data_IF_585826889932
#
_entry.id   IF_585826889932
#
_cell.length_a   1.000
_cell.length_b   1.000
_cell.length_c   1.000
_cell.angle_alpha   90.00
_cell.angle_beta   90.00
_cell.angle_gamma   90.00
#
_symmetry.space_group_name_H-M   'P 1'
#
loop_
_entity.id
_entity.type
_entity.pdbx_description
1 polymer ?
#
# COMPACT_ATOMS: atom_id res chain seq x y z
N UNK A 1 -13.33 -23.59 -4.30
CA UNK A 1 -13.33 -22.41 -5.07
C UNK A 1 -14.29 -20.94 -5.10
N UNK A 2 -14.03 -20.21 -4.60
CA UNK A 2 -14.60 -18.63 -4.50
C UNK A 2 -14.58 -18.40 -5.88
N UNK A 3 -15.79 -17.88 -6.14
CA UNK A 3 -16.09 -17.28 -7.40
C UNK A 3 -15.89 -15.93 -7.75
N UNK A 4 -14.23 -15.50 -7.23
CA UNK A 4 -14.15 -14.30 -7.00
C UNK A 4 -12.60 -14.38 -7.99
N UNK A 5 -12.35 -12.98 -8.77
CA UNK A 5 -10.85 -13.21 -8.64
C UNK A 5 -9.85 -13.74 -7.76
N UNK A 6 -8.85 -14.34 -8.34
CA UNK A 6 -7.74 -15.23 -8.05
C UNK A 6 -6.87 -14.14 -7.00
N UNK A 7 -6.68 -13.19 -7.40
CA UNK A 7 -5.64 -12.00 -6.33
C UNK A 7 -7.01 -10.92 -5.53
N UNK A 8 -8.43 -10.94 -5.91
CA UNK A 8 -9.18 -10.20 -4.66
C UNK A 8 -9.36 -10.47 -3.14
N UNK A 9 -9.15 -9.98 -2.11
CA UNK A 9 -9.86 -10.64 -0.53
C UNK A 9 -10.74 -10.28 -0.20
N UNK A 10 -11.30 -10.93 0.59
CA UNK A 10 -12.14 -10.80 1.59
C UNK A 10 -11.81 -11.31 2.65
N UNK A 11 -11.65 -10.10 3.69
CA UNK A 11 -11.76 -10.17 4.76
C UNK A 11 -12.69 -9.67 6.09
N UNK A 12 -13.24 -10.11 7.00
CA UNK A 12 -13.77 -10.09 7.83
C UNK A 12 -13.53 -9.90 9.57
N UNK A 13 -13.96 -9.05 10.28
CA UNK A 13 -14.04 -9.50 11.48
C UNK A 13 -15.42 -9.07 12.16
N UNK A 14 -16.21 -10.38 13.36
CA UNK A 14 -17.00 -9.96 14.34
C UNK A 14 -16.99 -9.14 15.28
N UNK A 15 -17.11 -7.66 15.11
CA UNK A 15 -16.72 -6.17 16.15
C UNK A 15 -17.74 -6.63 17.35
N UNK A 16 -18.85 -6.86 16.84
CA UNK A 16 -19.89 -6.85 17.97
C UNK A 16 -20.78 -8.35 17.58
N UNK A 17 -21.12 -9.22 18.53
CA UNK A 17 -21.21 -10.69 18.30
C UNK A 17 -22.80 -10.45 18.77
N UNK A 18 -23.14 -9.64 19.52
CA UNK A 18 -24.53 -9.35 20.06
C UNK A 18 -25.19 -9.25 21.43
N UNK A 19 -23.92 -10.10 22.20
CA UNK A 19 -24.17 -9.72 23.98
C UNK A 19 -23.79 -10.80 24.56
N UNK A 20 -24.05 -10.93 25.94
CA UNK A 20 -22.94 -11.36 27.16
C UNK A 20 -23.40 -12.47 27.62
N UNK A 21 -24.59 -12.57 27.04
CA UNK A 21 -25.38 -14.04 27.72
C UNK A 21 -25.77 -15.25 26.45
N UNK A 22 -25.36 -16.36 26.83
CA UNK A 22 -25.76 -17.05 26.04
C UNK A 22 -27.46 -17.47 25.58
N UNK A 23 -28.47 -17.44 26.84
CA UNK A 23 -29.59 -17.53 26.86
C UNK A 23 -30.13 -16.58 26.31
N UNK A 24 -29.95 -15.27 25.87
CA UNK A 24 -30.72 -14.38 25.18
C UNK A 24 -30.82 -14.70 24.14
N UNK A 25 -31.76 -14.43 23.00
CA UNK A 25 -31.44 -13.83 21.33
C UNK A 25 -30.98 -12.35 21.16
N UNK A 26 -29.88 -12.16 20.61
CA UNK A 26 -29.39 -10.80 20.56
C UNK A 26 -29.83 -9.85 19.00
N UNK A 27 -30.33 -8.96 19.25
CA UNK A 27 -31.18 -8.09 18.81
C UNK A 27 -30.11 -7.12 18.10
N UNK A 28 -28.80 -7.40 17.60
CA UNK A 28 -27.57 -6.38 17.16
C UNK A 28 -26.59 -7.36 16.64
N UNK A 29 -26.12 -7.56 16.09
CA UNK A 29 -24.89 -7.95 15.72
C UNK A 29 -23.78 -6.97 14.75
N UNK A 30 -22.41 -6.90 14.55
CA UNK A 30 -21.83 -5.83 14.07
C UNK A 30 -20.75 -6.55 13.57
N UNK A 31 -19.73 -6.54 12.25
CA UNK A 31 -18.69 -7.00 11.63
C UNK A 31 -18.31 -5.88 10.51
N UNK A 32 -17.50 -5.94 10.35
CA UNK A 32 -16.27 -5.16 9.87
C UNK A 32 -15.53 -5.91 8.43
N UNK A 33 -15.56 -5.12 7.34
CA UNK A 33 -15.49 -6.16 5.97
C UNK A 33 -14.01 -5.06 5.45
N UNK A 34 -13.13 -5.78 4.93
CA UNK A 34 -12.21 -5.13 4.34
C UNK A 34 -12.19 -5.99 2.74
N UNK A 35 -12.22 -5.41 1.81
CA UNK A 35 -12.59 -5.89 0.45
C UNK A 35 -11.85 -5.39 -0.53
N UNK A 36 -10.45 -6.13 -1.50
CA UNK A 36 -9.43 -5.41 -2.00
C UNK A 36 -9.64 -6.26 -3.22
N UNK A 37 -8.61 -6.04 -4.36
CA UNK A 37 -8.51 -6.23 -5.58
C UNK A 37 -7.26 -5.23 -6.06
N UNK A 38 -6.04 -5.71 -7.00
CA UNK A 38 -5.22 -4.64 -7.78
C UNK A 38 -5.83 -3.96 -8.80
N UNK A 39 -7.37 -4.17 -9.03
CA UNK A 39 -8.15 -3.51 -9.76
C UNK A 39 -9.71 -3.30 -9.25
N UNK A 40 -9.64 -1.72 -9.24
CA UNK A 40 -11.05 -1.31 -8.69
C UNK A 40 -12.10 -1.57 -9.25
N UNK A 41 -12.64 -2.22 -10.46
CA UNK A 41 -13.96 -2.66 -11.07
C UNK A 41 -14.11 -4.11 -10.22
N UNK A 42 -12.44 -5.35 -10.41
CA UNK A 42 -13.08 -5.97 -9.14
C UNK A 42 -13.60 -6.06 -7.61
N UNK A 43 -12.71 -5.00 -7.37
CA UNK A 43 -13.21 -4.93 -6.02
C UNK A 43 -14.82 -4.43 -5.48
N UNK A 44 -15.10 -3.34 -6.16
CA UNK A 44 -16.42 -2.77 -6.84
C UNK A 44 -17.54 -3.95 -6.84
N UNK A 45 -17.26 -4.94 -7.46
CA UNK A 45 -18.09 -6.22 -7.75
C UNK A 45 -18.02 -7.12 -6.96
N UNK A 46 -16.41 -7.18 -6.39
CA UNK A 46 -17.21 -8.09 -5.02
C UNK A 46 -17.49 -7.76 -3.35
N UNK A 47 -17.59 -6.33 -3.60
CA UNK A 47 -18.45 -5.53 -3.03
C UNK A 47 -20.12 -5.71 -2.65
N UNK A 48 -20.38 -5.36 -4.39
CA UNK A 48 -21.69 -5.54 -4.56
C UNK A 48 -22.61 -6.93 -4.49
N UNK A 49 -21.62 -7.73 -4.34
CA UNK A 49 -21.84 -9.40 -4.14
C UNK A 49 -21.92 -9.24 -2.35
N UNK A 50 -21.10 -9.02 -2.04
CA UNK A 50 -20.85 -9.33 -0.22
C UNK A 50 -22.45 -8.40 0.19
N UNK A 51 -22.84 -7.35 -0.30
CA UNK A 51 -24.07 -6.45 0.22
C UNK A 51 -24.77 -7.50 -0.13
N UNK A 52 -25.02 -7.94 -1.59
CA UNK A 52 -26.06 -8.96 -1.77
C UNK A 52 -26.72 -10.04 -0.47
N UNK A 53 -25.44 -10.98 -0.14
CA UNK A 53 -25.06 -12.07 0.81
C UNK A 53 -25.61 -11.04 1.96
N UNK A 54 -25.52 -10.02 2.33
CA UNK A 54 -25.60 -9.60 3.64
C UNK A 54 -27.53 -9.56 3.36
N UNK A 55 -27.88 -9.07 2.41
CA UNK A 55 -29.53 -8.97 2.59
C UNK A 55 -29.89 -10.06 2.16
N UNK A 56 -29.71 -10.83 1.83
CA UNK A 56 -29.91 -12.46 1.46
C UNK A 56 -30.03 -13.15 2.84
N UNK A 57 -29.15 -13.00 3.85
CA UNK A 57 -29.14 -13.35 5.20
C UNK A 57 -29.93 -12.55 6.04
N UNK A 58 -29.87 -11.71 5.84
CA UNK A 58 -31.34 -10.17 7.01
C UNK A 58 -32.48 -10.68 6.14
N UNK A 59 -33.08 -11.74 5.07
CA UNK A 59 -34.14 -11.78 4.46
C UNK A 59 -34.67 -13.37 4.99
N UNK A 60 -33.64 -14.31 5.10
CA UNK A 60 -33.80 -15.29 5.63
C UNK A 60 -34.48 -15.33 6.95
N UNK A 61 -33.25 -14.68 7.75
CA UNK A 61 -33.32 -14.31 9.29
C UNK A 61 -34.70 -13.55 9.90
N UNK A 62 -35.29 -12.93 9.14
CA UNK A 62 -36.24 -11.96 9.23
C UNK A 62 -36.10 -10.30 9.75
N UNK A 63 -34.82 -10.55 9.83
CA UNK A 63 -33.92 -9.05 9.98
C UNK A 63 -33.78 -8.08 9.66
N UNK A 64 -33.13 -6.96 9.71
CA UNK A 64 -32.38 -6.01 8.87
C UNK A 64 -31.21 -5.99 8.58
N UNK A 65 -30.57 -5.48 7.66
CA UNK A 65 -28.65 -4.81 7.78
C UNK A 65 -28.76 -3.44 7.21
N UNK A 66 -27.43 -2.94 7.56
CA UNK A 66 -26.74 -1.34 7.26
C UNK A 66 -25.98 -2.01 7.46
N UNK A 67 -25.15 -1.40 5.67
CA UNK A 67 -24.14 -1.19 5.29
C UNK A 67 -23.48 -0.03 5.46
N UNK A 68 -22.27 0.49 6.35
CA UNK A 68 -21.84 1.53 6.40
C UNK A 68 -20.51 1.67 5.37
N UNK A 69 -20.37 2.03 5.02
CA UNK A 69 -19.00 2.74 4.00
C UNK A 69 -17.76 3.65 5.54
N UNK A 70 -16.54 2.87 5.68
CA UNK A 70 -16.24 3.17 6.68
C UNK A 70 -14.60 4.28 6.03
N UNK A 71 -14.71 3.68 4.50
CA UNK A 71 -13.34 4.04 3.90
C UNK A 71 -13.12 3.42 3.02
N UNK A 72 -12.37 3.36 2.31
CA UNK A 72 -11.88 2.80 0.58
C UNK A 72 -11.00 3.40 0.44
N UNK A 73 -9.86 3.21 -1.12
CA UNK A 73 -8.90 3.59 -1.55
C UNK A 73 -9.22 3.02 -3.14
N UNK A 74 -8.67 3.88 -3.80
CA UNK A 74 -8.10 3.38 -5.25
C UNK A 74 -7.25 2.68 -5.39
N UNK A 75 -6.94 1.75 -6.62
CA UNK A 75 -5.71 1.41 -7.18
C UNK A 75 -4.60 2.49 -7.63
N UNK A 76 -3.53 1.85 -7.35
CA UNK A 76 -2.54 3.26 -7.73
C UNK A 76 -2.28 2.42 -9.58
N UNK A 77 -1.99 4.38 -9.87
CA UNK A 77 -2.08 4.40 -11.67
C UNK A 77 -0.39 4.63 -11.65
N UNK A 78 0.39 3.73 -12.14
CA UNK A 78 1.65 3.96 -12.58
C UNK A 78 1.84 4.91 -13.39
N UNK A 79 3.13 5.69 -13.54
CA UNK A 79 3.31 6.51 -14.53
C UNK A 79 4.74 6.40 -15.14
N UNK A 80 4.97 5.60 -16.08
CA UNK A 80 6.09 4.98 -16.46
C UNK A 80 6.98 6.47 -17.17
N UNK A 81 6.40 7.24 -17.71
CA UNK A 81 6.82 8.77 -18.03
C UNK A 81 7.95 9.43 -16.52
N UNK A 82 7.18 9.44 -15.28
CA UNK A 82 7.66 9.75 -14.43
C UNK A 82 8.71 9.09 -14.08
N UNK A 83 8.40 7.54 -13.86
CA UNK A 83 9.40 6.80 -13.09
C UNK A 83 10.68 6.71 -13.98
N UNK A 84 10.88 6.77 -15.18
CA UNK A 84 12.10 6.65 -16.08
C UNK A 84 12.75 7.76 -15.34
N UNK A 85 12.54 9.30 -15.22
CA UNK A 85 12.88 9.98 -15.23
C UNK A 85 13.14 10.30 -13.88
N UNK A 86 12.77 9.40 -12.88
CA UNK A 86 13.27 9.52 -11.15
C UNK A 86 14.43 8.43 -11.04
N UNK A 87 14.03 7.04 -12.29
CA UNK A 87 15.29 6.21 -12.18
C UNK A 87 16.80 6.54 -12.66
N UNK A 88 16.60 7.53 -13.62
CA UNK A 88 17.90 7.81 -13.90
C UNK A 88 18.32 9.42 -12.99
N UNK A 89 17.43 10.24 -12.38
CA UNK A 89 17.96 10.66 -11.33
C UNK A 89 18.70 9.81 -10.12
N UNK A 90 17.88 8.85 -9.76
CA UNK A 90 18.27 7.83 -8.42
C UNK A 90 19.46 7.11 -8.96
N UNK A 91 19.78 6.87 -10.25
CA UNK A 91 21.13 6.40 -11.09
C UNK A 91 22.16 7.44 -11.11
N UNK A 92 22.02 8.66 -10.98
CA UNK A 92 23.00 9.65 -11.05
C UNK A 92 23.20 10.10 -9.43
N UNK A 93 22.34 10.29 -8.97
CA UNK A 93 22.42 10.10 -6.91
C UNK A 93 23.22 9.03 -6.65
N UNK A 94 23.11 8.15 -6.62
CA UNK A 94 23.66 6.60 -6.31
C UNK A 94 23.35 6.44 -5.30
N UNK A 95 23.62 5.22 -4.50
CA UNK A 95 23.11 4.58 -3.29
C UNK A 95 22.91 5.42 -1.85
N UNK A 96 22.44 4.82 -0.96
CA UNK A 96 22.53 5.67 0.13
C UNK A 96 23.92 5.36 1.24
N UNK A 97 24.53 6.19 1.56
CA UNK A 97 26.28 6.35 1.46
C UNK A 97 25.70 5.47 3.60
N UNK A 98 25.65 4.38 3.58
CA UNK A 98 25.85 3.90 4.77
C UNK A 98 27.11 3.65 5.28
N UNK A 99 27.20 3.48 6.55
CA UNK A 99 28.67 3.23 7.23
C UNK A 99 28.35 2.14 8.09
N UNK A 100 29.71 1.67 8.84
CA UNK A 100 29.88 0.66 9.61
C UNK A 100 29.10 0.78 10.59
N UNK A 101 28.41 1.61 11.20
CA UNK A 101 27.69 1.50 12.37
C UNK A 101 26.20 0.79 11.77
N UNK A 102 25.58 1.40 10.96
CA UNK A 102 24.11 0.64 9.68
C UNK A 102 24.19 -0.94 9.54
N UNK A 103 25.57 -1.10 9.36
CA UNK A 103 25.42 -2.73 8.84
C UNK A 103 26.26 -3.47 10.21
N UNK A 104 26.39 -2.92 11.12
CA UNK A 104 26.70 -3.09 12.27
C UNK A 104 25.17 -3.36 13.08
N UNK A 105 24.39 -2.98 12.71
CA UNK A 105 23.23 -2.77 13.30
C UNK A 105 22.70 -3.48 12.94
N UNK A 106 22.31 -3.70 11.38
CA UNK A 106 21.98 -4.94 10.79
C UNK A 106 22.14 -5.92 10.71
N UNK A 107 23.79 -6.32 10.92
CA UNK A 107 23.94 -7.60 11.52
C UNK A 107 23.16 -8.07 12.77
N UNK A 108 23.29 -7.39 13.73
CA UNK A 108 22.73 -7.96 14.91
C UNK A 108 21.20 -7.96 15.11
N UNK A 109 20.64 -7.25 14.24
CA UNK A 109 18.80 -7.18 13.86
C UNK A 109 18.87 -8.69 13.13
N UNK A 110 19.90 -8.92 12.30
CA UNK A 110 19.79 -9.75 11.67
C UNK A 110 19.74 -11.21 12.64
N UNK A 111 20.53 -11.25 12.96
CA UNK A 111 20.90 -12.40 14.29
C UNK A 111 19.86 -12.23 15.28
N UNK A 112 18.91 -11.53 15.82
CA UNK A 112 18.73 -11.36 16.78
C UNK A 112 16.74 -11.78 16.49
N UNK A 113 16.77 -11.52 15.62
CA UNK A 113 15.09 -11.07 15.37
C UNK A 113 14.73 -11.14 13.66
N UNK A 114 15.74 -11.88 12.75
CA UNK A 114 15.37 -12.15 11.37
C UNK A 114 15.78 -13.10 10.81
N UNK A 115 14.62 -13.67 10.02
CA UNK A 115 15.37 -15.68 9.74
C UNK A 115 16.14 -15.50 8.42
N UNK A 116 16.05 -16.43 8.07
CA UNK A 116 16.79 -16.91 6.43
C UNK A 116 14.92 -16.51 5.46
N UNK A 117 14.19 -17.05 5.87
CA UNK A 117 13.11 -16.73 5.29
C UNK A 117 12.46 -15.61 5.58
N UNK A 118 12.71 -14.84 6.20
CA UNK A 118 12.57 -13.36 6.30
C UNK A 118 13.38 -12.50 5.10
N UNK A 119 14.52 -13.13 5.22
CA UNK A 119 15.39 -12.53 3.98
C UNK A 119 15.04 -12.47 2.58
N UNK A 120 14.58 -13.61 2.68
CA UNK A 120 14.32 -14.30 1.10
C UNK A 120 13.09 -13.83 0.65
N UNK A 121 11.76 -13.81 1.87
CA UNK A 121 10.69 -13.08 1.40
C UNK A 121 10.28 -11.55 1.12
N UNK A 122 11.47 -10.74 1.95
CA UNK A 122 11.76 -9.31 1.77
C UNK A 122 12.30 -9.25 0.16
N UNK A 123 13.01 -10.08 -0.61
CA UNK A 123 13.51 -10.29 -1.95
C UNK A 123 12.89 -10.52 -3.19
N UNK A 124 12.35 -11.87 -2.25
CA UNK A 124 11.85 -12.96 -3.35
C UNK A 124 10.90 -12.39 -4.79
N UNK A 125 10.22 -11.14 -4.41
CA UNK A 125 9.25 -10.26 -5.41
C UNK A 125 10.81 -9.68 -6.48
N UNK A 126 11.82 -9.28 -5.95
CA UNK A 126 12.76 -8.42 -6.66
C UNK A 126 14.06 -9.00 -7.26
N UNK A 127 15.03 -9.36 -6.36
CA UNK A 127 15.93 -9.65 -6.54
C UNK A 127 16.56 -10.81 -5.63
N UNK A 128 16.29 -12.27 -5.73
CA UNK A 128 16.65 -13.11 -4.61
C UNK A 128 18.16 -13.15 -4.23
N UNK A 129 18.87 -12.51 -4.69
CA UNK A 129 20.81 -12.46 -4.94
C UNK A 129 20.98 -11.71 -3.79
N UNK A 130 20.07 -10.94 -3.43
CA UNK A 130 20.19 -9.73 -2.51
C UNK A 130 19.69 -10.34 -1.41
N UNK A 131 19.52 -11.54 -0.86
CA UNK A 131 19.01 -12.24 0.08
C UNK A 131 20.00 -12.39 1.21
N UNK A 132 21.36 -12.56 0.89
CA UNK A 132 22.80 -12.56 1.83
C UNK A 132 22.59 -10.82 2.38
N UNK A 133 22.49 -10.23 1.90
CA UNK A 133 22.94 -8.74 1.95
C UNK A 133 22.31 -8.16 3.43
N UNK A 134 23.08 -7.34 3.86
CA UNK A 134 22.41 -6.78 5.35
C UNK A 134 21.41 -5.40 4.81
N UNK A 135 21.87 -5.01 3.82
CA UNK A 135 21.66 -3.20 3.87
C UNK A 135 21.70 -3.35 2.29
N UNK A 136 20.40 -3.00 1.52
CA UNK A 136 20.66 -2.55 -0.05
C UNK A 136 21.49 -1.28 -0.30
N UNK A 137 22.21 -1.26 -1.11
CA UNK A 137 23.16 -0.71 -1.80
C UNK A 137 23.31 -0.04 -3.35
N UNK A 138 22.55 -1.00 -4.01
CA UNK A 138 22.29 -0.72 -5.14
C UNK A 138 21.13 -0.35 -6.04
N UNK A 139 20.83 0.19 -7.26
CA UNK A 139 19.24 0.19 -7.90
C UNK A 139 19.20 -0.89 -8.47
N UNK A 140 17.76 -1.14 -7.80
CA UNK A 140 17.03 -2.35 -8.72
C UNK A 140 16.89 -2.12 -10.08
N UNK A 141 17.15 -3.25 -10.96
CA UNK A 141 16.20 -2.35 -12.42
C UNK A 141 14.27 -1.70 -12.25
N UNK A 142 14.18 -0.94 -13.03
CA UNK A 142 13.10 -0.64 -13.29
C UNK A 142 11.93 -2.03 -13.99
N UNK A 143 11.36 -2.65 -13.08
CA UNK A 143 10.48 -4.27 -12.72
C UNK A 143 9.19 -3.05 -13.89
N UNK A 144 9.22 -4.36 -14.75
CA UNK A 144 7.76 -4.72 -15.67
C UNK A 144 6.57 -4.94 -14.61
N UNK A 145 5.38 -4.08 -14.12
CA UNK A 145 4.32 -4.69 -13.37
C UNK A 145 4.21 -5.57 -12.38
N UNK A 146 5.26 -5.35 -11.34
CA UNK A 146 4.61 -6.11 -10.11
C UNK A 146 3.67 -5.43 -9.20
N UNK A 147 2.38 -5.85 -9.15
CA UNK A 147 1.57 -5.79 -7.95
C UNK A 147 2.05 -5.34 -6.71
N UNK A 148 2.06 -4.09 -6.12
CA UNK A 148 2.33 -4.21 -4.93
C UNK A 148 1.39 -4.13 -4.10
N UNK A 149 1.14 -4.84 -3.36
CA UNK A 149 -0.50 -5.15 -2.31
C UNK A 149 -0.45 -4.45 -1.47
N UNK A 150 0.30 -3.36 -1.59
CA UNK A 150 0.08 -2.10 -0.31
C UNK A 150 -1.08 -1.53 -1.16
N UNK A 151 -1.99 -0.71 0.16
CA UNK A 151 -2.66 0.07 0.20
C UNK A 151 -2.79 1.42 0.48
N UNK A 152 -3.11 2.32 -0.51
CA UNK A 152 -2.60 3.66 -0.16
C UNK A 152 -3.69 4.86 -0.50
N UNK A 153 -3.54 5.88 -0.05
CA UNK A 153 -4.44 7.10 -0.83
C UNK A 153 -3.85 7.56 -1.82
N UNK A 154 -2.44 7.33 -2.08
CA UNK A 154 -1.75 8.01 -2.92
C UNK A 154 -2.44 7.63 -4.62
N UNK A 155 -2.94 6.27 -3.95
CA UNK A 155 -4.28 5.78 -5.45
C UNK A 155 -5.03 6.66 -6.12
N UNK A 156 -5.50 7.30 -5.34
CA UNK A 156 -6.82 8.56 -5.25
C UNK A 156 -6.11 9.51 -6.18
N UNK A 157 -4.78 10.02 -5.54
CA UNK A 157 -4.02 11.32 -6.03
C UNK A 157 -3.76 10.29 -7.74
N UNK A 158 -3.34 9.32 -7.61
CA UNK A 158 -2.70 9.04 -9.51
C UNK A 158 -4.15 8.91 -10.39
N UNK A 159 -5.57 8.77 -10.05
CA UNK A 159 -6.56 8.87 -10.76
C UNK A 159 -6.39 10.55 -11.26
N UNK A 160 -6.06 11.38 -10.42
CA UNK A 160 -6.73 12.41 -11.17
C UNK A 160 -5.06 13.16 -11.51
N UNK A 161 -4.23 12.94 -11.25
CA UNK A 161 -2.64 13.86 -11.58
C UNK A 161 -1.55 12.69 -12.02
N UNK A 162 -1.03 12.45 -13.09
CA UNK A 162 0.44 12.00 -12.84
C UNK A 162 1.38 11.86 -11.40
N UNK A 163 1.16 10.54 -11.43
CA UNK A 163 2.07 10.07 -10.10
C UNK A 163 3.13 8.93 -10.60
N UNK A 164 4.22 9.33 -9.28
CA UNK A 164 5.22 8.35 -9.34
C UNK A 164 5.45 8.19 -7.71
N UNK A 165 5.98 7.10 -7.67
CA UNK A 165 6.33 7.18 -5.65
C UNK A 165 7.89 6.66 -5.76
N UNK A 166 8.49 7.47 -5.22
CA UNK A 166 10.25 6.71 -4.59
C UNK A 166 9.97 5.80 -3.40
N UNK A 167 11.09 4.63 -3.47
CA UNK A 167 11.55 3.99 -2.60
C UNK A 167 13.06 4.16 -2.81
N UNK A 168 13.41 3.97 -1.69
CA UNK A 168 15.30 3.69 -1.07
C UNK A 168 15.31 3.05 0.15
N UNK A 169 16.31 2.56 0.36
CA UNK A 169 16.81 1.50 1.12
C UNK A 169 16.65 2.75 2.62
N UNK A 170 16.21 2.45 3.34
CA UNK A 170 16.00 2.81 4.79
C UNK A 170 16.03 1.29 6.07
N UNK A 171 16.28 0.30 6.05
CA UNK A 171 16.04 -0.91 7.00
C UNK A 171 16.82 -1.62 6.80
N UNK A 172 17.23 -2.78 7.30
CA UNK A 172 17.61 -3.77 6.93
C UNK A 172 16.87 -4.66 5.87
N UNK A 173 17.16 -6.15 5.09
CA UNK A 173 17.42 -6.64 4.47
C UNK A 173 16.23 -7.79 5.48
N UNK A 174 15.10 -8.17 5.08
CA UNK A 174 14.16 -8.96 5.88
C UNK A 174 13.61 -8.26 6.61
N UNK A 175 13.72 -7.04 6.79
CA UNK A 175 12.50 -6.50 8.17
C UNK A 175 11.68 -6.37 6.92
N UNK A 176 10.32 -7.20 7.69
CA UNK A 176 8.89 -7.05 7.24
C UNK A 176 8.18 -5.24 7.92
N UNK A 177 7.09 -4.87 6.83
CA UNK A 177 6.74 -3.76 7.17
C UNK A 177 5.68 -4.46 8.21
N UNK A 178 5.49 -3.26 9.05
CA UNK A 178 4.44 -3.64 10.34
C UNK A 178 4.59 -4.44 11.79
N UNK A 179 6.16 -4.57 11.43
CA UNK A 179 6.64 -5.00 12.63
C UNK A 179 7.23 -4.56 13.47
N UNK A 180 7.70 -5.24 14.82
CA UNK A 180 8.33 -4.49 15.44
C UNK A 180 9.74 -4.13 15.16
N UNK A 181 10.41 -4.90 14.43
CA UNK A 181 11.87 -4.80 13.76
C UNK A 181 11.77 -3.68 12.86
N UNK A 182 10.56 -2.97 12.19
CA UNK A 182 11.12 -1.84 11.45
C UNK A 182 11.09 -1.05 12.33
N UNK A 183 9.76 -0.74 13.15
CA UNK A 183 9.88 0.22 14.16
C UNK A 183 11.52 0.99 15.09
N UNK A 184 12.31 -0.08 15.16
CA UNK A 184 13.07 -0.18 16.10
C UNK A 184 14.24 0.59 15.08
N UNK A 185 13.81 0.87 13.61
CA UNK A 185 14.67 1.54 12.65
C UNK A 185 14.68 2.98 12.19
N UNK A 186 13.49 2.76 12.49
CA UNK A 186 12.61 4.49 11.89
C UNK A 186 13.46 5.90 12.12
N UNK A 187 13.83 5.86 13.25
CA UNK A 187 14.96 6.63 14.03
C UNK A 187 16.53 6.57 13.61
N UNK A 188 16.71 5.25 13.66
CA UNK A 188 18.19 5.55 12.80
C UNK A 188 18.66 6.42 11.95
N UNK A 189 20.33 6.30 12.03
CA UNK A 189 20.75 6.95 10.61
C UNK A 189 20.80 6.23 9.48
N UNK A 190 20.75 5.11 9.34
CA UNK A 190 20.59 4.35 8.30
C UNK A 190 19.05 4.80 7.65
N UNK A 191 17.70 4.82 8.45
CA UNK A 191 16.72 5.26 7.67
C UNK A 191 16.81 6.84 7.27
N UNK A 192 17.45 7.76 8.11
CA UNK A 192 17.69 8.98 7.64
C UNK A 192 18.74 9.14 6.34
N UNK A 193 19.64 8.60 6.00
CA UNK A 193 20.29 8.40 4.97
C UNK A 193 19.36 7.99 3.53
N UNK A 194 18.63 7.53 4.01
CA UNK A 194 17.78 6.38 2.65
C UNK A 194 16.54 7.72 2.72
N UNK A 195 16.00 7.89 3.37
CA UNK A 195 15.21 9.60 3.64
C UNK A 195 15.78 10.51 2.77
N UNK A 196 17.11 11.18 3.16
CA UNK A 196 17.68 12.07 2.36
C UNK A 196 17.81 11.91 0.84
N UNK A 197 18.35 10.35 0.78
CA UNK A 197 18.19 10.18 -0.96
C UNK A 197 16.86 10.50 -1.76
N UNK A 198 15.92 9.55 -0.96
CA UNK A 198 14.13 9.85 -1.40
C UNK A 198 13.94 11.48 -1.54
N UNK A 199 14.48 12.34 -0.80
CA UNK A 199 14.30 13.65 -0.61
C UNK A 199 15.33 14.37 -1.76
N UNK A 200 16.37 13.88 -2.17
CA UNK A 200 16.98 14.64 -3.79
C UNK A 200 16.72 14.07 -4.60
N UNK A 201 16.17 12.40 -4.99
CA UNK A 201 15.71 12.37 -6.02
C UNK A 201 14.30 12.67 -6.71
N UNK A 202 13.77 12.53 -5.38
CA UNK A 202 12.00 13.93 -5.71
C UNK A 202 12.24 15.01 -6.18
N UNK A 203 13.10 15.38 -5.58
CA UNK A 203 13.61 17.12 -5.64
C UNK A 203 14.08 17.20 -7.41
N UNK A 204 15.35 16.70 -7.62
CA UNK A 204 15.83 16.28 -9.00
C UNK A 204 14.67 16.07 -10.01
N UNK A 205 14.05 14.73 -9.61
CA UNK A 205 13.08 14.56 -10.63
C UNK A 205 11.87 15.79 -10.76
N UNK A 206 11.81 16.33 -9.86
CA UNK A 206 11.02 17.74 -10.18
C UNK A 206 11.33 18.55 -10.81
N UNK A 207 12.45 18.82 -10.50
CA UNK A 207 13.30 20.32 -11.61
C UNK A 207 13.62 19.75 -12.98
N UNK A 208 14.05 18.30 -13.22
CA UNK A 208 13.90 17.99 -14.53
C UNK A 208 12.22 17.83 -15.32
N UNK A 209 11.46 17.65 -14.42
CA UNK A 209 9.78 17.80 -14.65
C UNK A 209 9.07 19.57 -15.55
N UNK A 210 10.10 20.47 -14.42
CA UNK A 210 9.46 21.57 -14.35
C UNK A 210 10.72 22.15 -15.91
N UNK A 211 11.69 21.85 -16.00
CA UNK A 211 12.68 22.20 -16.93
C UNK A 211 12.09 21.74 -18.30
N UNK A 212 11.87 20.24 -18.84
CA UNK A 212 11.06 19.81 -19.61
C UNK A 212 10.25 19.42 -19.68
N UNK A 213 8.66 20.33 -19.81
CA UNK A 213 7.44 20.53 -20.00
C UNK A 213 7.27 19.29 -21.24
N UNK A 214 8.06 18.39 -22.04
CA UNK A 214 7.62 17.31 -22.63
C UNK A 214 7.28 16.10 -22.04
N UNK A 215 8.03 15.70 -20.47
CA UNK A 215 7.90 15.13 -19.29
C UNK A 215 6.36 15.21 -19.19
N UNK A 216 5.95 16.60 -18.90
CA UNK A 216 4.59 16.24 -18.06
C UNK A 216 3.43 15.63 -18.98
N UNK A 217 3.62 16.86 -20.43
CA UNK A 217 2.69 16.10 -21.82
C UNK A 217 3.00 15.06 -21.90
N UNK A 218 4.11 13.95 -21.51
CA UNK A 218 3.77 12.43 -21.73
C UNK A 218 3.27 11.77 -20.80
N UNK A 219 3.31 12.41 -19.75
CA UNK A 219 2.70 11.76 -18.32
C UNK A 219 1.07 11.92 -17.77
N UNK A 220 0.99 12.94 -18.81
CA UNK A 220 -0.78 13.45 -18.75
C UNK A 220 -1.14 12.40 -19.95
N UNK A 221 -0.73 12.47 -20.75
CA UNK A 221 -1.01 11.66 -22.06
C UNK A 221 -1.27 10.24 -21.61
N UNK A 222 -0.76 9.75 -21.18
CA UNK A 222 -0.14 8.39 -20.38
C UNK A 222 -0.84 8.06 -19.24
N UNK A 223 -1.34 9.18 -18.53
CA UNK A 223 -2.24 9.28 -17.50
C UNK A 223 -4.21 8.90 -18.14
N UNK A 224 -4.31 9.87 -19.14
CA UNK A 224 -5.30 9.74 -20.16
C UNK A 224 -5.90 8.20 -20.39
N UNK A 225 -4.61 7.68 -21.24
CA UNK A 225 -4.15 6.59 -21.95
C UNK A 225 -5.32 5.33 -20.97
N UNK A 226 -4.68 5.24 -19.77
CA UNK A 226 -4.85 4.20 -18.63
C UNK A 226 -6.22 4.54 -18.02
N UNK A 227 -6.48 5.46 -17.74
CA UNK A 227 -8.08 6.34 -17.04
C UNK A 227 -9.19 5.75 -18.61
N UNK A 228 -9.21 5.81 -19.54
CA UNK A 228 -9.38 6.04 -20.64
C UNK A 228 -10.26 6.90 -21.16
N UNK A 229 -10.00 8.42 -20.30
CA UNK A 229 -10.22 9.26 -19.95
C UNK A 229 -12.30 9.70 -19.04
N UNK A 230 -11.99 8.33 -17.96
CA UNK A 230 -12.26 8.69 -17.47
C UNK A 230 -12.33 9.27 -15.79
N UNK A 231 -13.06 9.90 -15.47
CA UNK A 231 -13.17 10.77 -14.28
C UNK A 231 -12.97 9.63 -12.94
N UNK A 232 -11.94 10.58 -11.78
CA UNK A 232 -11.85 9.82 -10.65
C UNK A 232 -13.21 9.42 -10.39
N UNK A 233 -13.72 8.45 -9.40
CA UNK A 233 -14.70 8.14 -8.66
C UNK A 233 -13.85 7.91 -7.31
N UNK A 234 -14.25 8.80 -6.53
CA UNK A 234 -14.37 8.38 -5.22
C UNK A 234 -14.64 7.40 -4.23
N UNK A 235 -13.71 6.10 -3.94
CA UNK A 235 -14.57 4.97 -3.47
C UNK A 235 -14.98 5.33 -2.41
N UNK A 236 -15.10 6.30 -1.61
CA UNK A 236 -16.06 7.20 -0.07
C UNK A 236 -17.12 7.95 -0.68
N UNK A 237 -18.76 7.32 0.41
CA UNK A 237 -19.79 8.18 -0.69
C UNK A 237 -19.34 9.54 0.32
N UNK A 238 -19.86 10.72 -0.42
CA UNK A 238 -19.86 12.60 0.15
C UNK A 238 -20.02 12.43 1.38
N UNK A 239 -21.28 11.66 2.34
CA UNK A 239 -22.12 11.75 3.36
C UNK A 239 -21.01 11.00 4.66
N UNK A 240 -19.75 10.28 4.00
CA UNK A 240 -18.97 9.88 5.39
C UNK A 240 -17.91 10.80 5.50
N UNK A 241 -18.08 10.96 6.69
CA UNK A 241 -17.14 12.03 7.57
C UNK A 241 -16.12 11.22 8.41
N UNK A 242 -14.61 10.96 8.67
CA UNK A 242 -14.05 10.58 9.19
C UNK A 242 -14.58 10.61 10.82
N UNK A 243 -14.44 9.63 11.39
CA UNK A 243 -14.89 9.31 12.97
C UNK A 243 -14.31 10.22 13.48
N UNK A 244 -15.25 10.85 14.86
CA UNK A 244 -14.38 11.95 16.01
C UNK A 244 -13.62 10.67 16.68
N UNK A 245 -12.79 10.41 16.63
CA UNK A 245 -11.76 9.91 17.84
C UNK A 245 -11.85 10.27 19.10
N UNK A 246 -12.38 11.46 19.31
CA UNK A 246 -12.36 11.80 20.87
C UNK A 246 -13.42 11.19 20.97
N UNK A 247 -14.53 10.92 20.70
CA UNK A 247 -16.00 9.82 20.97
C UNK A 247 -15.62 8.16 21.38
N UNK A 248 -14.42 7.89 21.05
CA UNK A 248 -14.34 6.55 21.60
C UNK A 248 -13.69 6.54 22.86
N UNK A 249 -12.84 7.70 23.69
CA UNK A 249 -12.23 7.76 24.85
C UNK A 249 -13.67 7.91 25.81
N UNK A 250 -14.23 6.66 26.60
CA UNK A 250 -15.35 6.38 27.42
C UNK A 250 -15.03 4.85 27.32
#
# INVERSE_FOLDING_TARGET
REHMPSNARVHYAIINAGGEFPNVVQAYAESSYSIRSPNWEDAERVFARVQKIAEGAALMTETSVKVQITGGYSNILPNKALYDVMYENMRRVGPPPFDGADYEFAKQLRKVALTDEDALASVAGRDVSLQDNLLHDSLLPLGTDQFEFGSTDVGDVSWIVPTAQCQTACFAIGTSFHSWQLVTQGDLPAAHKGMILAAKVMASTAADCIRNPEIIARAKAELKQQTGGRPYLCPIPLDVTPSDLRGKAL
#
